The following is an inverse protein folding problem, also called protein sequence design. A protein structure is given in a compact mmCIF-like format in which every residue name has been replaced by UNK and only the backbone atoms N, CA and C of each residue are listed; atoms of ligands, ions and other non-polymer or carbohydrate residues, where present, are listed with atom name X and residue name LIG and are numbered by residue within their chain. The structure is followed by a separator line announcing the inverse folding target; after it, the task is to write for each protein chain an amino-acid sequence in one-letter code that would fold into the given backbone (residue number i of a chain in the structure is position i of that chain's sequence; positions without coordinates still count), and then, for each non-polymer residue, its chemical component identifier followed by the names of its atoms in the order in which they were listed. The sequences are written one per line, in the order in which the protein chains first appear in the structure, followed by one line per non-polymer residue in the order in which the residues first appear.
data_IF_883706728835
#
_entry.id   IF_883706728835
#
_cell.length_a   1.000
_cell.length_b   1.000
_cell.length_c   1.000
_cell.angle_alpha   90.00
_cell.angle_beta   90.00
_cell.angle_gamma   90.00
#
_symmetry.space_group_name_H-M   'P 1'
#
loop_
_entity.id
_entity.type
_entity.pdbx_description
1 polymer ?
#
# COMPACT_ATOMS: atom_id res chain seq x y z
N UNK A 1 -2.24 -21.78 -11.40
CA UNK A 1 -2.29 -23.38 -11.26
C UNK A 1 -1.50 -23.08 -10.11
N UNK A 2 -1.37 -24.35 -9.20
CA UNK A 2 -0.46 -24.42 -8.08
C UNK A 2 0.44 -24.94 -8.63
N UNK A 3 1.73 -23.91 -7.90
CA UNK A 3 3.53 -23.80 -8.67
C UNK A 3 3.71 -22.78 -9.41
N UNK A 4 3.16 -21.60 -9.89
CA UNK A 4 2.50 -20.75 -10.33
C UNK A 4 2.38 -19.56 -9.28
N UNK A 5 3.53 -18.47 -9.75
CA UNK A 5 3.75 -17.83 -8.17
C UNK A 5 2.21 -16.87 -8.30
N UNK A 6 1.29 -16.18 -9.28
CA UNK A 6 0.06 -15.73 -9.14
C UNK A 6 -0.95 -16.53 -8.39
N UNK A 7 -0.34 -18.23 -7.94
CA UNK A 7 -1.24 -18.59 -7.30
C UNK A 7 -1.72 -18.18 -5.82
N UNK A 8 -2.81 -17.95 -5.45
CA UNK A 8 -3.13 -17.65 -4.20
C UNK A 8 -3.64 -18.98 -3.49
N UNK A 9 -2.56 -19.34 -2.95
CA UNK A 9 -3.27 -20.81 -1.79
C UNK A 9 -3.79 -20.48 -0.53
N UNK A 10 -4.50 -21.36 -0.08
CA UNK A 10 -5.13 -21.77 0.96
C UNK A 10 -4.17 -21.84 2.22
N UNK A 11 -5.00 -21.22 3.52
CA UNK A 11 -3.93 -21.40 4.85
C UNK A 11 -3.41 -22.83 5.01
N UNK A 12 -4.05 -23.71 4.54
CA UNK A 12 -3.96 -24.90 5.02
C UNK A 12 -2.30 -25.29 4.12
N UNK A 13 -2.49 -24.86 2.70
CA UNK A 13 -1.59 -25.15 1.38
C UNK A 13 0.07 -24.22 2.29
N UNK A 14 -0.27 -23.19 2.37
CA UNK A 14 0.74 -22.00 3.19
C UNK A 14 1.18 -22.57 4.40
N UNK A 15 0.74 -23.42 5.21
CA UNK A 15 1.66 -24.07 6.84
C UNK A 15 1.94 -25.36 5.86
N UNK A 16 1.01 -26.06 4.93
CA UNK A 16 2.19 -27.27 4.63
C UNK A 16 3.08 -26.71 3.82
N UNK A 17 3.50 -25.48 3.09
CA UNK A 17 4.71 -25.60 2.55
C UNK A 17 5.33 -24.72 3.65
N UNK A 18 5.43 -24.17 4.49
CA UNK A 18 6.32 -23.87 5.04
C UNK A 18 7.10 -25.06 5.93
N UNK A 19 6.11 -25.86 6.29
CA UNK A 19 6.48 -26.75 7.34
C UNK A 19 7.25 -28.02 6.40
N UNK A 20 7.14 -27.70 5.27
CA UNK A 20 7.70 -28.96 4.09
C UNK A 20 9.35 -28.53 3.67
N UNK A 21 9.18 -26.88 3.60
CA UNK A 21 10.57 -26.00 3.16
C UNK A 21 11.55 -26.22 4.29
N UNK A 22 12.83 -26.97 3.39
CA UNK A 22 13.83 -27.08 4.01
C UNK A 22 15.16 -26.35 3.97
N UNK A 23 16.37 -26.46 4.95
CA UNK A 23 17.38 -25.70 4.39
C UNK A 23 18.23 -25.96 3.04
N UNK A 24 18.23 -27.19 2.72
CA UNK A 24 18.98 -27.32 1.67
C UNK A 24 18.19 -26.70 0.04
N UNK A 25 16.68 -26.27 0.17
CA UNK A 25 15.68 -25.61 -0.97
C UNK A 25 16.14 -24.13 -0.78
N UNK A 26 16.46 -23.82 0.30
CA UNK A 26 16.93 -22.30 0.75
C UNK A 26 18.20 -22.05 0.36
N UNK A 27 19.19 -23.19 0.20
CA UNK A 27 20.56 -23.17 -0.01
C UNK A 27 20.73 -23.26 -2.06
N UNK A 28 19.85 -24.00 -2.45
CA UNK A 28 19.90 -24.41 -3.34
C UNK A 28 18.98 -23.17 -4.42
N UNK A 29 17.74 -22.91 -3.68
CA UNK A 29 17.52 -21.34 -4.06
C UNK A 29 18.66 -20.13 -3.95
N UNK A 30 19.12 -20.14 -3.18
CA UNK A 30 20.52 -19.12 -3.21
C UNK A 30 21.46 -19.54 -3.85
N UNK A 31 21.97 -20.43 -4.50
CA UNK A 31 22.89 -20.47 -5.23
C UNK A 31 22.30 -20.03 -6.87
N UNK A 32 21.37 -20.49 -6.95
CA UNK A 32 20.30 -20.90 -8.49
C UNK A 32 20.44 -18.96 -8.58
N UNK A 33 19.77 -18.32 -7.85
CA UNK A 33 18.96 -16.75 -7.93
C UNK A 33 19.51 -15.74 -7.22
N UNK A 34 20.47 -15.78 -6.43
CA UNK A 34 21.35 -14.66 -5.90
C UNK A 34 22.31 -14.05 -6.78
N UNK A 35 22.57 -13.51 -6.56
CA UNK A 35 23.58 -12.56 -6.87
C UNK A 35 23.17 -10.79 -7.16
N UNK A 36 24.54 -10.12 -7.57
CA UNK A 36 24.14 -8.60 -7.94
C UNK A 36 24.03 -8.47 -9.50
N UNK A 37 23.81 -9.16 -10.12
CA UNK A 37 23.74 -9.41 -11.58
C UNK A 37 22.57 -7.84 -12.27
N UNK A 38 21.18 -7.97 -11.08
CA UNK A 38 20.07 -6.83 -11.22
C UNK A 38 20.16 -6.69 -10.41
N UNK A 39 20.63 -5.58 -9.56
CA UNK A 39 20.74 -5.03 -8.23
C UNK A 39 21.13 -3.29 -8.34
N UNK A 40 20.19 -2.41 -7.57
CA UNK A 40 20.87 -1.34 -7.16
C UNK A 40 21.01 -1.33 -5.91
N UNK A 41 21.77 0.23 -6.16
CA UNK A 41 22.07 0.55 -4.29
C UNK A 41 22.06 1.73 -4.23
N UNK A 42 21.48 2.52 -3.83
CA UNK A 42 21.28 4.24 -3.43
C UNK A 42 22.16 4.47 -1.88
N UNK A 43 23.11 4.64 -2.19
CA UNK A 43 23.81 5.55 -0.53
C UNK A 43 23.52 6.84 -0.38
N UNK A 44 23.24 7.25 1.30
CA UNK A 44 22.76 8.46 1.78
C UNK A 44 23.45 8.84 3.02
N UNK A 45 23.63 10.07 3.16
CA UNK A 45 24.37 9.79 4.25
C UNK A 45 25.75 10.62 4.17
N UNK A 46 26.42 10.76 5.14
CA UNK A 46 27.96 11.53 5.32
C UNK A 46 28.87 10.46 5.08
N UNK A 47 29.36 10.16 3.39
CA UNK A 47 30.62 9.46 2.91
C UNK A 47 31.44 10.02 1.92
N UNK A 48 32.35 9.29 1.56
CA UNK A 48 32.83 9.93 0.51
C UNK A 48 32.63 8.71 -0.80
N UNK A 49 32.38 9.29 -1.40
CA UNK A 49 32.06 8.53 -2.77
C UNK A 49 33.32 7.77 -3.73
N UNK A 50 34.58 8.34 -3.80
CA UNK A 50 35.91 8.03 -3.67
C UNK A 50 36.18 6.71 -2.57
N UNK A 51 35.57 6.03 -1.64
CA UNK A 51 35.88 4.95 -1.19
C UNK A 51 34.79 4.07 -1.04
N UNK A 52 33.37 5.11 -1.29
CA UNK A 52 32.34 3.84 -1.35
C UNK A 52 31.84 2.97 -2.54
N UNK A 53 32.38 3.89 -3.99
CA UNK A 53 32.04 3.48 -5.15
C UNK A 53 33.29 2.25 -5.18
N UNK A 54 34.12 1.74 -4.98
CA UNK A 54 35.66 1.20 -5.40
C UNK A 54 34.76 0.06 -4.50
N UNK A 55 34.94 -0.18 -3.11
CA UNK A 55 34.30 -0.73 -1.97
C UNK A 55 32.95 -1.75 -3.06
N UNK A 56 32.12 -1.08 -3.23
CA UNK A 56 30.63 -1.35 -3.86
C UNK A 56 31.39 -2.62 -5.30
N UNK A 57 32.17 -2.25 -6.10
CA UNK A 57 32.60 -2.79 -6.85
C UNK A 57 33.39 -4.04 -6.37
N UNK A 58 34.02 -4.07 -5.82
CA UNK A 58 35.18 -4.92 -4.78
C UNK A 58 34.14 -6.26 -3.98
N UNK A 59 32.53 -5.19 -3.93
CA UNK A 59 31.99 -6.28 -2.53
C UNK A 59 31.03 -7.15 -3.63
N UNK A 60 30.91 -6.59 -4.66
CA UNK A 60 29.60 -7.39 -5.71
C UNK A 60 29.68 -7.85 -7.07
N UNK A 61 31.04 -6.98 -7.37
CA UNK A 61 31.33 -7.30 -9.12
C UNK A 61 31.33 -9.07 -9.56
N UNK A 62 32.01 -9.78 -8.40
CA UNK A 62 31.91 -11.12 -9.13
C UNK A 62 31.03 -12.11 -8.18
N UNK A 63 29.89 -11.32 -7.32
CA UNK A 63 28.78 -11.90 -7.08
C UNK A 63 27.45 -11.42 -7.91
N UNK A 64 28.00 -13.17 -8.53
CA UNK A 64 26.49 -13.21 -9.82
C UNK A 64 25.64 -14.22 -9.68
N UNK A 65 24.21 -13.54 -10.12
CA UNK A 65 23.13 -14.95 -10.11
C UNK A 65 23.41 -15.66 -11.63
N UNK A 66 23.58 -16.64 -11.37
CA UNK A 66 23.27 -17.74 -12.37
C UNK A 66 22.44 -17.92 -13.28
N UNK A 67 21.03 -17.23 -12.27
CA UNK A 67 20.20 -17.12 -13.27
C UNK A 67 19.84 -16.04 -13.93
N UNK A 68 19.25 -15.62 -14.92
CA UNK A 68 19.01 -14.58 -15.93
C UNK A 68 17.68 -13.85 -14.79
N UNK A 69 17.41 -12.30 -14.43
CA UNK A 69 16.48 -12.12 -14.18
C UNK A 69 15.53 -12.15 -15.37
N UNK A 70 13.87 -12.51 -14.66
CA UNK A 70 12.69 -12.31 -15.39
C UNK A 70 11.43 -11.53 -14.77
N UNK A 71 10.94 -10.47 -15.26
CA UNK A 71 9.97 -9.66 -14.37
C UNK A 71 8.38 -10.59 -14.62
N UNK A 72 7.87 -10.86 -13.38
CA UNK A 72 6.72 -11.22 -13.78
C UNK A 72 5.75 -10.04 -13.31
N UNK A 73 4.85 -10.10 -14.63
CA UNK A 73 3.65 -8.81 -14.75
C UNK A 73 2.95 -8.89 -13.65
N UNK A 74 2.46 -8.33 -12.72
CA UNK A 74 1.16 -8.92 -11.96
C UNK A 74 0.21 -8.02 -12.77
N UNK A 75 -1.07 -8.45 -12.36
CA UNK A 75 -2.37 -8.31 -12.79
C UNK A 75 -3.57 -8.03 -12.22
N UNK A 76 -4.29 -6.47 -12.07
CA UNK A 76 -5.63 -6.39 -11.52
C UNK A 76 -6.11 -7.86 -11.39
N UNK A 77 -6.03 -8.51 -10.08
CA UNK A 77 -7.27 -9.58 -9.85
C UNK A 77 -8.60 -8.98 -9.46
N UNK A 78 -9.45 -8.84 -10.03
CA UNK A 78 -11.06 -8.18 -9.73
C UNK A 78 -11.94 -9.19 -9.39
N UNK A 79 -12.42 -10.02 -8.40
CA UNK A 79 -12.74 -10.37 -7.69
C UNK A 79 -14.14 -9.88 -7.57
N UNK A 80 -15.57 -11.11 -7.28
CA UNK A 80 -16.27 -10.65 -6.89
C UNK A 80 -16.15 -10.28 -5.53
N UNK A 81 -17.06 -9.43 -4.79
CA UNK A 81 -16.90 -8.74 -3.63
C UNK A 81 -17.23 -10.46 -2.65
N UNK A 82 -16.86 -10.23 -1.53
CA UNK A 82 -17.65 -11.22 -0.30
C UNK A 82 -17.83 -10.86 1.06
N UNK A 83 -18.53 -11.30 2.22
CA UNK A 83 -18.73 -10.09 3.11
C UNK A 83 -18.88 -11.73 4.03
N UNK A 84 -17.14 -11.55 4.78
CA UNK A 84 -17.02 -13.32 5.55
C UNK A 84 -17.10 -12.93 7.09
N UNK A 85 -17.34 -13.33 7.91
CA UNK A 85 -16.73 -13.68 9.32
C UNK A 85 -16.07 -15.06 9.45
N UNK A 86 -14.73 -14.33 10.08
CA UNK A 86 -13.74 -15.41 10.45
C UNK A 86 -13.79 -15.81 12.10
N UNK A 87 -14.38 -16.36 12.63
CA UNK A 87 -14.51 -17.14 14.37
C UNK A 87 -13.11 -17.69 14.44
N UNK A 88 -12.75 -16.92 15.46
CA UNK A 88 -10.82 -17.06 15.81
C UNK A 88 -11.19 -16.80 17.00
N UNK A 89 -11.38 -18.04 18.20
CA UNK A 89 -11.36 -18.21 19.82
C UNK A 89 -10.40 -17.85 19.94
N UNK A 90 -11.07 -16.82 21.35
CA UNK A 90 -9.83 -16.13 22.64
C UNK A 90 -9.47 -15.26 22.02
N UNK A 91 -9.94 -14.33 20.93
CA UNK A 91 -9.26 -13.31 20.81
C UNK A 91 -10.10 -11.83 21.28
N UNK A 92 -9.32 -11.47 22.16
CA UNK A 92 -9.95 -10.11 22.31
C UNK A 92 -9.83 -9.00 21.54
N UNK A 93 -9.54 -8.86 20.75
CA UNK A 93 -9.86 -8.17 19.56
C UNK A 93 -10.47 -8.57 18.02
N UNK A 94 -11.33 -7.75 17.41
CA UNK A 94 -11.69 -8.45 16.35
C UNK A 94 -10.95 -7.76 15.13
N UNK A 95 -10.83 -7.76 14.30
CA UNK A 95 -10.07 -7.39 12.65
C UNK A 95 -11.54 -6.94 11.68
N UNK A 96 -11.48 -5.94 11.68
CA UNK A 96 -12.54 -5.97 10.00
C UNK A 96 -11.36 -4.74 8.99
N UNK A 97 -11.82 -5.97 7.77
CA UNK A 97 -11.08 -5.09 6.61
C UNK A 97 -11.32 -5.38 5.64
N UNK A 98 -11.62 -4.44 5.06
CA UNK A 98 -12.65 -4.42 3.49
C UNK A 98 -11.55 -3.84 2.33
N UNK A 99 -11.30 -4.10 1.51
CA UNK A 99 -10.31 -4.21 0.12
C UNK A 99 -11.47 -4.13 -1.12
N UNK A 100 -10.68 -3.30 -2.26
CA UNK A 100 -10.88 -3.49 -3.43
C UNK A 100 -9.95 -3.84 -4.62
N UNK A 101 -9.43 -4.31 -5.29
CA UNK A 101 -8.38 -4.47 -6.32
C UNK A 101 -8.58 -3.48 -7.32
N UNK A 102 -7.79 -2.88 -7.57
CA UNK A 102 -7.61 -1.78 -8.79
C UNK A 102 -7.38 -1.93 -10.08
N UNK A 103 -7.23 -1.65 -10.94
CA UNK A 103 -6.73 -2.12 -12.43
C UNK A 103 -5.91 -0.24 -12.73
N UNK A 104 -5.19 0.17 -11.44
CA UNK A 104 -4.66 1.52 -11.88
C UNK A 104 -3.16 1.21 -11.75
N UNK A 105 -2.62 2.04 -12.06
CA UNK A 105 -0.93 2.41 -12.18
C UNK A 105 -0.58 3.51 -11.65
N UNK A 106 0.61 3.83 -10.96
CA UNK A 106 1.10 4.95 -10.37
C UNK A 106 1.07 6.13 -11.44
N UNK A 107 1.20 6.07 -12.80
CA UNK A 107 1.18 7.15 -13.62
C UNK A 107 -0.16 7.13 -14.58
N UNK A 108 -1.47 6.32 -14.03
CA UNK A 108 -2.31 6.97 -14.04
C UNK A 108 -2.83 8.30 -13.66
N UNK A 109 -3.87 9.55 -14.66
CA UNK A 109 -4.47 10.45 -14.25
C UNK A 109 -4.72 10.80 -12.85
N UNK A 110 -5.38 9.66 -12.56
CA UNK A 110 -6.04 9.89 -11.53
C UNK A 110 -5.56 9.11 -10.34
N UNK A 111 -4.47 8.53 -9.93
CA UNK A 111 -3.85 7.73 -9.01
C UNK A 111 -3.90 9.13 -8.02
N UNK A 112 -3.37 10.53 -8.48
CA UNK A 112 -3.07 11.81 -7.48
C UNK A 112 -4.00 11.93 -6.50
N UNK A 113 -5.28 12.02 -7.31
CA UNK A 113 -6.76 12.15 -6.55
C UNK A 113 -7.26 11.42 -5.73
N UNK A 114 -6.95 9.79 -5.78
CA UNK A 114 -7.00 8.54 -5.41
C UNK A 114 -6.40 8.70 -4.09
N UNK A 115 -4.98 9.02 -3.98
CA UNK A 115 -3.86 9.49 -2.97
C UNK A 115 -4.09 10.23 -2.24
N UNK A 116 -4.63 11.52 -2.26
CA UNK A 116 -5.02 12.96 -1.58
C UNK A 116 -6.62 12.09 -1.00
N UNK A 117 -7.59 11.52 -2.07
CA UNK A 117 -9.02 11.48 -1.47
C UNK A 117 -8.59 10.58 -0.41
N UNK A 118 -7.95 9.22 -0.46
CA UNK A 118 -7.84 8.41 1.05
C UNK A 118 -7.07 8.99 2.15
N UNK A 119 -6.14 10.08 2.29
CA UNK A 119 -5.78 10.76 2.66
C UNK A 119 -6.35 11.64 3.99
N UNK A 120 -7.61 11.93 3.10
CA UNK A 120 -8.85 12.68 3.88
C UNK A 120 -9.43 11.65 4.10
N UNK A 121 -10.20 10.59 3.74
CA UNK A 121 -10.89 9.68 4.36
C UNK A 121 -10.26 8.47 5.30
N UNK A 122 -9.46 8.11 5.17
CA UNK A 122 -8.07 7.46 6.41
C UNK A 122 -6.87 7.46 6.17
N UNK A 123 -5.85 7.89 4.80
CA UNK A 123 -4.78 7.93 5.20
C UNK A 123 -4.21 8.72 6.05
N UNK A 124 -4.39 9.81 6.87
CA UNK A 124 -4.51 10.88 7.38
C UNK A 124 -4.69 10.36 9.25
N UNK A 125 -3.36 10.56 9.97
CA UNK A 125 -3.33 9.30 11.26
C UNK A 125 -4.20 9.93 12.09
N UNK A 126 -4.93 11.20 12.22
CA UNK A 126 -5.47 11.72 13.55
C UNK A 126 -6.62 12.44 13.09
N UNK A 127 -6.70 13.32 11.91
CA UNK A 127 -7.96 14.38 11.52
C UNK A 127 -8.63 13.98 10.35
N UNK A 128 -8.36 12.38 9.67
CA UNK A 128 -8.91 11.65 8.63
C UNK A 128 -10.48 11.07 8.99
N UNK A 129 -11.05 11.23 8.00
CA UNK A 129 -13.00 11.08 8.43
C UNK A 129 -13.21 9.61 9.34
N UNK A 130 -12.38 8.80 8.46
CA UNK A 130 -12.65 7.34 9.22
C UNK A 130 -12.21 7.60 11.16
N UNK A 131 -11.15 8.38 11.23
CA UNK A 131 -10.79 8.06 13.22
C UNK A 131 -11.39 9.42 13.53
N UNK A 132 -11.95 10.23 12.66
CA UNK A 132 -12.84 10.96 13.40
C UNK A 132 -13.79 10.66 13.87
N UNK A 133 -14.40 9.73 13.11
CA UNK A 133 -15.73 9.29 13.35
C UNK A 133 -16.19 7.86 14.22
N UNK A 134 -15.31 7.04 14.17
CA UNK A 134 -14.66 5.73 14.37
C UNK A 134 -14.11 5.48 15.82
N UNK A 135 -12.87 6.57 15.75
CA UNK A 135 -11.60 6.91 16.81
C UNK A 135 -12.74 7.94 18.02
N UNK A 136 -12.84 9.19 17.26
CA UNK A 136 -13.42 10.57 18.11
C UNK A 136 -14.43 10.26 18.87
N UNK A 137 -15.39 10.15 17.87
CA UNK A 137 -17.26 10.28 18.27
C UNK A 137 -17.73 9.20 18.95
N UNK A 138 -17.05 7.89 17.96
CA UNK A 138 -17.97 6.75 18.47
C UNK A 138 -16.79 6.00 19.44
N UNK A 139 -15.73 6.00 19.84
CA UNK A 139 -15.26 5.48 20.54
C UNK A 139 -15.05 3.73 19.96
N UNK A 140 -14.95 3.61 19.16
CA UNK A 140 -15.35 2.14 18.55
C UNK A 140 -13.95 1.51 18.13
N UNK A 141 -12.82 1.94 17.95
CA UNK A 141 -11.37 1.55 17.39
C UNK A 141 -10.37 2.36 17.46
N UNK A 142 -9.20 2.16 18.48
CA UNK A 142 -8.01 3.28 18.59
C UNK A 142 -6.88 2.96 16.68
N UNK A 143 -7.45 1.75 16.32
CA UNK A 143 -6.47 1.60 15.07
C UNK A 143 -7.49 1.04 13.92
N UNK A 144 -7.80 2.80 13.22
CA UNK A 144 -8.69 2.58 12.03
C UNK A 144 -8.07 3.70 11.14
N UNK A 145 -8.20 2.92 9.71
CA UNK A 145 -7.43 3.77 8.98
C UNK A 145 -8.10 3.25 7.36
N UNK A 146 -7.44 4.13 6.25
CA UNK A 146 -7.94 3.65 4.79
C UNK A 146 -6.17 3.98 4.08
N UNK A 147 -5.69 2.92 3.24
CA UNK A 147 -4.96 3.17 2.31
C UNK A 147 -5.08 3.00 0.61
N UNK A 148 -4.64 3.47 -0.38
CA UNK A 148 -4.52 3.19 -1.73
C UNK A 148 -3.31 3.00 -1.91
N UNK A 149 -2.95 2.11 -3.31
CA UNK A 149 -1.55 1.82 -3.81
C UNK A 149 -2.03 1.52 -4.86
N UNK A 150 -0.50 1.53 -5.82
CA UNK A 150 -0.73 1.62 -7.35
C UNK A 150 0.50 0.87 -7.54
N UNK A 151 0.86 -0.50 -8.48
CA UNK A 151 2.06 -0.69 -8.72
C UNK A 151 3.25 0.52 -9.83
N UNK A 152 3.88 0.24 -9.53
CA UNK A 152 4.41 1.57 -11.04
C UNK A 152 4.64 0.73 -11.88
N UNK A 153 4.66 -0.25 -12.82
CA UNK A 153 5.18 -1.02 -13.74
C UNK A 153 3.69 -1.95 -14.44
N UNK A 154 3.07 -1.71 -13.33
CA UNK A 154 1.67 -2.69 -13.65
C UNK A 154 -0.01 -1.88 -13.11
N UNK A 155 -0.38 -2.11 -14.33
CA UNK A 155 -1.84 -1.73 -13.67
C UNK A 155 -2.40 -3.02 -12.56
N UNK A 156 -1.91 -2.54 -11.47
CA UNK A 156 -2.28 -3.37 -10.59
C UNK A 156 -2.46 -2.58 -9.04
N UNK A 157 -3.24 -2.46 -8.70
CA UNK A 157 -3.84 -1.81 -7.23
C UNK A 157 -4.63 -2.11 -6.44
N UNK A 158 -4.72 -1.39 -5.21
CA UNK A 158 -6.12 -1.54 -3.77
C UNK A 158 -6.03 -0.77 -3.32
N UNK A 159 -7.56 -0.37 -3.05
CA UNK A 159 -8.17 0.58 -1.89
C UNK A 159 -8.59 -0.19 -0.58
N UNK A 160 -8.30 -0.43 0.71
CA UNK A 160 -8.39 -0.93 1.83
C UNK A 160 -8.94 -0.04 2.79
N UNK A 161 -9.72 -0.45 3.83
CA UNK A 161 -10.03 0.40 4.92
C UNK A 161 -10.10 -1.25 6.06
N UNK A 162 -9.58 -0.58 6.54
CA UNK A 162 -9.05 -1.48 8.43
C UNK A 162 -9.56 -0.88 9.50
N UNK A 163 -9.55 -1.97 10.17
CA UNK A 163 -10.21 -1.16 12.13
C UNK A 163 -9.72 -2.82 12.91
N UNK A 164 -9.31 -1.78 13.96
CA UNK A 164 -8.97 -3.54 15.42
C UNK A 164 -10.28 -2.59 16.51
N UNK A 165 -11.17 -3.30 16.84
CA UNK A 165 -12.12 -3.19 17.52
C UNK A 165 -12.84 -4.42 18.81
N UNK A 166 -13.32 -3.91 20.26
CA UNK A 166 -13.94 -5.42 20.46
C UNK A 166 -14.95 -6.14 19.43
N UNK A 167 -14.90 -7.62 19.85
CA UNK A 167 -15.64 -8.25 18.85
C UNK A 167 -17.07 -7.78 18.85
N UNK A 168 -17.51 -7.31 19.97
CA UNK A 168 -19.22 -6.60 19.78
C UNK A 168 -19.66 -5.07 18.64
N UNK A 169 -17.99 -4.82 18.59
CA UNK A 169 -18.57 -3.64 17.97
C UNK A 169 -18.14 -3.73 16.57
N UNK A 170 -17.59 -4.90 16.29
CA UNK A 170 -17.21 -5.08 15.10
C UNK A 170 -18.23 -4.63 13.72
N UNK A 171 -19.39 -4.86 13.93
CA UNK A 171 -20.51 -4.62 13.34
C UNK A 171 -20.73 -2.96 13.16
N UNK A 172 -20.69 -2.55 14.15
CA UNK A 172 -20.55 -0.96 14.14
C UNK A 172 -19.88 -0.06 13.14
N UNK A 173 -18.24 -0.90 13.35
CA UNK A 173 -17.39 -0.08 12.79
C UNK A 173 -17.66 -0.59 11.29
N UNK A 174 -18.33 -1.96 10.27
CA UNK A 174 -18.52 -1.75 9.58
C UNK A 174 -19.25 -1.00 8.70
N UNK A 175 -20.47 -0.74 9.54
CA UNK A 175 -21.48 0.20 9.11
C UNK A 175 -20.66 1.69 9.24
N UNK A 176 -20.52 2.12 10.26
CA UNK A 176 -19.46 3.18 9.93
C UNK A 176 -18.49 3.51 9.01
N UNK A 177 -17.64 2.76 8.25
CA UNK A 177 -16.64 2.76 7.62
C UNK A 177 -17.32 2.54 6.01
N UNK A 178 -18.41 1.86 6.06
CA UNK A 178 -19.50 1.87 4.79
C UNK A 178 -20.15 3.09 4.43
N UNK A 179 -20.46 4.33 5.66
CA UNK A 179 -21.33 4.73 5.49
C UNK A 179 -20.16 5.98 5.34
N UNK A 180 -19.27 5.80 5.66
CA UNK A 180 -17.83 7.12 5.79
C UNK A 180 -17.12 7.23 4.42
N UNK A 181 -17.52 5.75 3.39
CA UNK A 181 -17.06 5.46 1.79
C UNK A 181 -18.06 6.39 1.21
N UNK A 182 -19.39 5.96 1.58
CA UNK A 182 -20.93 6.16 0.78
C UNK A 182 -20.48 7.85 0.56
N UNK A 183 -20.38 8.45 1.44
CA UNK A 183 -20.77 9.69 2.23
C UNK A 183 -19.10 10.11 0.82
N UNK A 184 -17.90 9.77 1.53
CA UNK A 184 -16.70 10.49 0.25
C UNK A 184 -17.35 10.57 -1.23
N UNK A 185 -18.03 9.36 -1.74
CA UNK A 185 -18.41 9.27 -2.91
C UNK A 185 -19.64 9.71 -3.23
N UNK A 186 -20.20 9.85 -2.62
CA UNK A 186 -21.81 10.62 -2.77
C UNK A 186 -21.74 12.40 -2.74
N UNK A 187 -20.85 12.64 -1.63
CA UNK A 187 -20.83 14.34 -1.13
C UNK A 187 -19.55 14.75 -2.01
N UNK A 188 -18.61 14.03 -1.31
CA UNK A 188 -17.32 14.56 -1.69
C UNK A 188 -16.47 14.69 -0.51
N UNK A 189 -15.46 15.82 -0.76
CA UNK A 189 -14.97 16.51 0.35
C UNK A 189 -15.21 18.17 0.08
N UNK A 190 -15.44 18.84 1.58
CA UNK A 190 -15.17 20.32 1.57
C UNK A 190 -13.66 20.99 0.99
N UNK A 191 -13.98 21.90 0.72
CA UNK A 191 -12.83 22.70 0.51
C UNK A 191 -11.58 22.77 1.42
N UNK A 192 -12.15 22.89 2.74
CA UNK A 192 -11.36 22.86 3.78
C UNK A 192 -10.40 21.52 3.70
N UNK A 193 -11.38 20.60 4.22
CA UNK A 193 -10.61 19.26 3.97
C UNK A 193 -9.76 19.15 2.83
N UNK A 194 -9.92 19.43 1.71
CA UNK A 194 -8.67 19.49 0.73
C UNK A 194 -7.56 20.07 0.97
N UNK A 195 -7.84 21.40 1.21
CA UNK A 195 -6.85 22.47 1.53
C UNK A 195 -5.84 22.19 2.86
N UNK A 196 -6.47 21.31 3.77
CA UNK A 196 -5.57 21.02 4.97
C UNK A 196 -5.19 19.94 4.30
N UNK A 197 -5.37 18.92 3.58
CA UNK A 197 -4.81 17.56 3.16
C UNK A 197 -3.74 17.63 2.31
N UNK A 198 -4.01 18.40 1.36
CA UNK A 198 -2.64 19.10 0.23
C UNK A 198 -1.27 19.55 1.26
N UNK A 199 -1.99 20.41 2.21
CA UNK A 199 -0.70 21.13 3.22
C UNK A 199 -0.11 19.53 3.82
N UNK A 200 -0.90 18.94 4.11
CA UNK A 200 -0.32 17.91 5.08
C UNK A 200 0.22 17.19 4.69
N UNK A 201 -0.22 16.63 3.52
CA UNK A 201 1.03 15.67 2.75
C UNK A 201 1.48 15.49 1.50
N UNK A 202 1.99 17.01 1.50
CA UNK A 202 2.77 17.55 0.82
C UNK A 202 3.89 18.04 1.31
N UNK A 203 3.75 18.31 2.85
CA UNK A 203 4.86 18.70 4.26
C UNK A 203 5.25 17.32 3.96
N UNK A 204 4.34 16.66 4.58
CA UNK A 204 5.31 15.29 4.62
C UNK A 204 5.80 14.23 4.22
N UNK A 205 5.67 14.71 2.50
CA UNK A 205 6.49 14.08 1.48
C UNK A 205 8.11 15.19 1.73
N UNK A 206 7.91 16.44 1.89
CA UNK A 206 9.01 16.98 2.24
C UNK A 206 9.94 16.96 3.34
N UNK A 207 9.29 16.40 4.63
CA UNK A 207 9.69 15.93 5.92
C UNK A 207 10.72 14.77 5.55
N UNK A 208 9.99 13.78 4.56
CA UNK A 208 10.53 12.87 4.32
C UNK A 208 11.79 12.87 3.68
N UNK A 209 12.32 13.65 2.43
CA UNK A 209 13.56 14.55 2.32
C UNK A 209 14.44 14.19 2.95
N UNK A 210 14.23 14.58 4.28
CA UNK A 210 15.50 15.07 5.07
C UNK A 210 15.63 14.05 6.31
N UNK A 211 15.13 12.59 5.72
CA UNK A 211 15.30 11.26 6.10
C UNK A 211 16.53 10.37 5.62
N UNK A 212 17.39 9.75 5.95
CA UNK A 212 18.23 9.33 4.65
C UNK A 212 17.93 7.99 4.82
N UNK A 213 16.86 7.00 5.37
CA UNK A 213 16.76 5.84 4.85
C UNK A 213 15.40 6.41 4.16
N UNK A 214 14.78 7.50 4.35
CA UNK A 214 13.31 7.08 3.56
C UNK A 214 13.86 8.12 1.84
N UNK A 215 15.02 8.79 1.90
CA UNK A 215 15.67 9.08 0.73
C UNK A 215 16.35 8.01 0.23
N UNK A 216 16.68 7.17 0.50
CA UNK A 216 17.61 6.09 0.42
C UNK A 216 16.81 5.18 -0.64
N UNK A 217 15.58 4.72 0.47
CA UNK A 217 14.53 3.62 -0.68
C UNK A 217 13.65 5.00 -1.17
N UNK A 218 13.48 6.21 -1.79
CA UNK A 218 12.87 6.76 -2.73
C UNK A 218 13.94 6.68 -3.58
N UNK A 219 15.06 6.95 -3.82
CA UNK A 219 16.38 6.64 -4.77
C UNK A 219 16.44 5.65 -5.12
N UNK A 220 16.69 4.61 -4.79
CA UNK A 220 16.39 3.03 -5.08
C UNK A 220 15.14 2.80 -6.03
N UNK A 221 14.40 3.08 -5.57
CA UNK A 221 13.33 2.67 -5.74
C UNK A 221 12.98 3.35 -7.42
N UNK A 222 13.42 5.03 -7.31
CA UNK A 222 13.76 5.69 -8.22
C UNK A 222 14.92 4.78 -9.72
N UNK A 223 15.78 4.48 -9.53
CA UNK A 223 17.22 4.07 -10.01
C UNK A 223 16.30 2.61 -10.71
N UNK A 224 14.94 1.98 -10.20
CA UNK A 224 14.71 0.66 -10.72
C UNK A 224 13.29 0.98 -11.88
N UNK A 225 12.96 2.25 -11.44
CA UNK A 225 11.52 2.71 -12.18
C UNK A 225 11.93 3.96 -12.94
N UNK A 226 13.49 3.96 -13.25
CA UNK A 226 14.30 4.92 -14.31
C UNK A 226 14.05 6.28 -14.13
N UNK A 227 13.41 6.49 -12.59
CA UNK A 227 13.06 7.90 -12.24
C UNK A 227 14.12 8.71 -11.98
N UNK A 228 13.46 9.90 -12.09
CA UNK A 228 14.31 10.89 -11.11
C UNK A 228 13.67 11.62 -9.89
N UNK A 229 14.61 12.45 -9.03
CA UNK A 229 13.41 13.48 -8.46
C UNK A 229 12.67 14.50 -8.94
N UNK A 230 12.77 14.57 -10.03
CA UNK A 230 11.61 15.31 -11.66
C UNK A 230 10.69 14.79 -11.11
N UNK A 231 10.61 13.57 -10.93
CA UNK A 231 9.16 12.80 -10.88
C UNK A 231 8.24 13.08 -9.46
N UNK A 232 9.03 13.13 -8.71
CA UNK A 232 8.78 13.60 -7.37
C UNK A 232 8.13 14.73 -7.36
N UNK A 233 8.71 16.08 -8.11
CA UNK A 233 8.42 17.62 -8.13
C UNK A 233 7.35 17.43 -8.80
N UNK A 234 6.62 16.84 -9.96
CA UNK A 234 5.50 16.50 -10.85
C UNK A 234 4.67 15.72 -10.27
N UNK A 235 4.99 15.22 -9.36
CA UNK A 235 4.03 14.12 -8.36
C UNK A 235 3.11 15.61 -7.45
N UNK A 236 4.29 16.33 -6.64
CA UNK A 236 3.69 17.01 -5.88
C UNK A 236 3.18 18.49 -6.78
N UNK A 237 3.20 19.02 -7.96
CA UNK A 237 2.43 19.58 -8.22
C UNK A 237 1.15 19.04 -8.87
N UNK A 238 0.95 17.73 -9.27
CA UNK A 238 -0.44 17.04 -9.61
C UNK A 238 -0.98 17.28 -7.97
N UNK A 239 -0.68 17.13 -7.18
CA UNK A 239 -1.74 16.76 -5.50
C UNK A 239 -1.69 18.87 -5.67
N UNK A 240 -1.14 19.41 -5.90
CA UNK A 240 -1.31 20.68 -5.47
C UNK A 240 -1.92 21.14 -6.20
N UNK A 241 -2.36 20.97 -7.25
CA UNK A 241 -3.21 21.48 -8.46
C UNK A 241 -4.66 20.94 -8.51
N UNK A 242 -5.02 19.58 -7.27
CA UNK A 242 -6.38 18.95 -7.53
C UNK A 242 -7.91 19.84 -6.74
N UNK A 243 -8.20 19.47 -7.16
CA UNK A 243 -9.57 20.16 -7.14
C UNK A 243 -10.52 19.17 -6.12
N UNK A 244 -11.85 19.48 -5.15
CA UNK A 244 -12.73 18.63 -4.74
C UNK A 244 -13.38 17.91 -5.50
N UNK A 245 -13.77 18.66 -6.75
CA UNK A 245 -14.38 17.53 -7.49
C UNK A 245 -13.22 16.53 -9.02
N UNK A 246 -12.43 17.17 -8.71
CA UNK A 246 -11.17 15.87 -9.34
C UNK A 246 -11.25 14.68 -8.29
N UNK A 247 -11.05 15.03 -6.81
CA UNK A 247 -10.93 13.99 -5.95
C UNK A 247 -12.18 13.14 -6.32
N UNK A 248 -13.31 13.56 -5.71
CA UNK A 248 -14.54 13.07 -6.22
C UNK A 248 -14.46 12.27 -6.97
N UNK A 249 -14.60 13.14 -8.45
CA UNK A 249 -14.97 12.15 -9.83
C UNK A 249 -13.68 11.05 -10.04
N UNK A 250 -12.50 11.09 -9.65
CA UNK A 250 -11.26 10.25 -9.55
C UNK A 250 -12.24 8.92 -8.68
N UNK A 251 -12.36 9.11 -7.33
CA UNK A 251 -12.87 8.26 -6.36
C UNK A 251 -14.58 7.53 -7.25
N UNK A 252 -14.98 8.40 -7.72
CA UNK A 252 -16.77 7.61 -8.13
C UNK A 252 -16.14 6.53 -9.46
N UNK A 253 -14.68 6.57 -9.73
CA UNK A 253 -14.34 6.21 -11.60
C UNK A 253 -13.70 4.88 -10.62
N UNK A 254 -13.10 4.55 -9.66
CA UNK A 254 -12.88 3.58 -9.01
C UNK A 254 -12.97 3.00 -7.77
N UNK A 255 -13.74 3.68 -6.97
CA UNK A 255 -13.79 2.73 -5.74
C UNK A 255 -15.86 2.92 -6.19
N UNK A 256 -16.38 1.57 -5.33
CA UNK A 256 -17.79 1.66 -5.08
C UNK A 256 -17.54 0.65 -3.61
N UNK A 257 -19.12 0.64 -2.58
CA UNK A 257 -19.51 0.59 -1.41
C UNK A 257 -19.18 -1.13 -1.68
N UNK A 258 -20.36 -1.36 -2.73
CA UNK A 258 -20.62 -2.71 -3.00
C UNK A 258 -19.64 -3.37 -3.43
N UNK A 259 -18.30 -3.24 -4.17
CA UNK A 259 -17.45 -3.48 -4.68
C UNK A 259 -16.42 -4.12 -3.35
N UNK A 260 -16.93 -3.44 -2.28
CA UNK A 260 -15.76 -4.27 -1.17
C UNK A 260 -15.51 -5.51 -0.98
N UNK A 261 -14.49 -6.17 -1.01
CA UNK A 261 -14.34 -7.90 -0.24
C UNK A 261 -14.38 -7.38 1.42
N UNK A 262 -15.19 -7.95 2.28
CA UNK A 262 -15.04 -7.24 3.75
C UNK A 262 -14.97 -8.75 4.26
N UNK A 263 -13.43 -8.49 5.31
CA UNK A 263 -13.55 -9.90 5.54
C UNK A 263 -13.37 -8.90 7.46
N UNK A 264 -14.34 -10.09 8.73
CA UNK A 264 -13.58 -9.63 9.77
C UNK A 264 -13.24 -11.05 10.25
N UNK A 265 -12.62 -10.76 11.38
CA UNK A 265 -11.76 -11.91 12.01
C UNK A 265 -11.87 -11.74 13.42
N UNK A 266 -12.11 -12.65 14.57
CA UNK A 266 -12.28 -12.71 15.82
C UNK A 266 -13.08 -13.47 16.32
N UNK A 267 -13.53 -13.08 17.85
CA UNK A 267 -14.35 -14.05 18.75
C UNK A 267 -15.58 -13.33 18.05
N UNK A 268 -16.39 -13.21 16.79
CA UNK A 268 -17.39 -12.53 15.94
C UNK A 268 -19.18 -13.43 16.99
#
# INVERSE_FOLDING_TARGET
PKGDPRYVSTLEEDIAEVKAASLDEAKDFYQKFYGASQGEIAVVGDFDPAVIKPLLEQLFADWKSPAAYARIPEQANLVPPINESIKVADKANAIFFAANNLAVQDTDPDYPALVLGNYILGGGFLNSRLATRIRQKEGLSYGVGSQVSANALDKSGRFFVYAIAAPENIAKVETAAKEELARALSEGFTAEEVEAAKKGYLESLKVSLGKDGALASTLESYLFLDRTMEWRKQWMAKVEALTAADIKAAMNRHLAVDKLSIVKAGSL
#
